data_IF_465938072772
#
_entry.id   IF_465938072772
#
_cell.length_a   1.000
_cell.length_b   1.000
_cell.length_c   1.000
_cell.angle_alpha   90.00
_cell.angle_beta   90.00
_cell.angle_gamma   90.00
#
_symmetry.space_group_name_H-M   'P 1'
#
loop_
_entity.id
_entity.type
_entity.pdbx_description
1 polymer ?
#
# COMPACT_ATOMS: atom_id res chain seq x y z
N UNK A 1 24.28 2.79 -25.01
CA UNK A 1 22.73 2.70 -25.65
C UNK A 1 22.59 3.76 -26.32
N UNK A 2 22.24 4.87 -25.89
CA UNK A 2 22.20 6.29 -26.41
C UNK A 2 23.01 6.69 -27.81
N UNK A 3 24.39 6.57 -27.64
CA UNK A 3 25.15 7.70 -28.47
C UNK A 3 25.39 5.84 -29.72
N UNK A 4 24.86 5.54 -29.16
CA UNK A 4 25.60 3.61 -30.71
C UNK A 4 26.83 3.38 -30.12
N UNK A 5 27.21 4.08 -29.26
CA UNK A 5 29.12 3.80 -29.21
C UNK A 5 29.73 2.32 -28.24
N UNK A 6 30.08 1.69 -29.19
CA UNK A 6 30.59 0.43 -28.85
C UNK A 6 31.38 0.04 -27.87
N UNK A 7 31.79 1.07 -27.06
CA UNK A 7 33.04 1.18 -25.89
C UNK A 7 32.84 2.52 -25.52
N UNK A 8 32.96 2.78 -24.05
CA UNK A 8 33.20 3.72 -23.39
C UNK A 8 34.69 3.72 -22.56
N UNK A 9 35.56 4.86 -22.20
CA UNK A 9 36.33 5.18 -21.31
C UNK A 9 36.24 5.71 -20.45
N UNK A 10 36.17 4.89 -18.74
CA UNK A 10 35.98 6.08 -17.71
C UNK A 10 37.04 6.25 -17.22
N UNK A 11 37.22 7.18 -17.26
CA UNK A 11 38.80 7.47 -16.28
C UNK A 11 38.41 8.56 -15.38
N UNK A 12 39.07 8.19 -13.66
CA UNK A 12 38.58 8.89 -12.75
C UNK A 12 40.41 9.29 -12.20
N UNK A 13 39.87 10.26 -12.59
CA UNK A 13 41.30 11.43 -11.71
C UNK A 13 41.34 12.10 -10.17
N UNK A 14 42.52 12.38 -9.54
CA UNK A 14 42.06 12.49 -7.78
C UNK A 14 42.96 14.05 -8.22
N UNK A 15 43.58 14.30 -8.75
CA UNK A 15 44.55 15.88 -9.62
C UNK A 15 45.98 15.11 -9.37
N UNK A 16 46.41 13.88 -9.21
CA UNK A 16 47.44 13.50 -9.19
C UNK A 16 47.96 12.05 -10.34
N UNK A 17 47.13 11.22 -10.34
CA UNK A 17 47.18 10.25 -10.55
C UNK A 17 45.78 10.00 -11.15
N UNK A 18 45.49 9.01 -12.30
CA UNK A 18 44.15 8.25 -12.69
C UNK A 18 44.45 7.48 -13.07
N UNK A 19 43.10 6.54 -13.22
CA UNK A 19 42.64 4.83 -13.87
C UNK A 19 42.28 5.20 -14.97
N UNK A 20 42.20 4.72 -15.73
CA UNK A 20 41.40 4.23 -17.29
C UNK A 20 40.76 2.82 -17.18
N UNK A 21 39.58 3.02 -16.65
CA UNK A 21 38.77 1.37 -17.45
C UNK A 21 38.23 1.38 -18.73
N UNK A 22 38.27 0.64 -19.19
CA UNK A 22 37.40 0.44 -20.42
C UNK A 22 36.29 -0.43 -20.19
N UNK A 23 35.30 0.15 -20.76
CA UNK A 23 33.85 -0.24 -20.34
C UNK A 23 32.88 -0.74 -22.19
N UNK A 24 33.06 -2.00 -22.20
CA UNK A 24 32.35 -2.47 -23.17
C UNK A 24 31.41 -2.57 -23.82
N UNK A 25 30.40 -2.20 -24.65
CA UNK A 25 29.53 -2.21 -25.26
C UNK A 25 28.51 -3.97 -24.57
N UNK A 26 27.67 -3.94 -23.38
CA UNK A 26 27.08 -5.29 -23.03
C UNK A 26 25.45 -4.97 -23.27
N UNK A 27 24.91 -5.92 -24.59
CA UNK A 27 23.90 -5.30 -25.02
C UNK A 27 22.63 -6.18 -24.05
N UNK A 28 22.83 -7.74 -23.46
CA UNK A 28 22.31 -7.80 -22.10
C UNK A 28 22.08 -6.98 -21.38
N UNK A 29 23.04 -6.16 -20.64
CA UNK A 29 22.82 -5.28 -19.46
C UNK A 29 21.63 -4.11 -20.12
N UNK A 30 22.17 -3.68 -21.36
CA UNK A 30 21.38 -2.43 -21.98
C UNK A 30 19.70 -2.78 -22.51
N UNK A 31 19.86 -4.37 -22.54
CA UNK A 31 17.97 -5.07 -22.45
C UNK A 31 17.48 -4.68 -21.44
N UNK A 32 18.23 -4.80 -20.41
CA UNK A 32 17.47 -5.02 -18.92
C UNK A 32 17.38 -3.24 -18.52
N UNK A 33 18.46 -2.51 -18.81
CA UNK A 33 18.20 -0.90 -18.32
C UNK A 33 16.54 -0.73 -19.49
N UNK A 34 17.08 -0.84 -20.35
CA UNK A 34 15.64 -0.52 -20.85
C UNK A 34 14.64 -1.30 -20.44
N UNK A 35 14.37 -2.19 -20.33
CA UNK A 35 13.38 -2.64 -19.46
C UNK A 35 12.48 -2.23 -18.00
N UNK A 36 13.60 -2.05 -17.74
CA UNK A 36 13.00 -1.41 -16.47
C UNK A 36 12.97 0.03 -16.60
N UNK A 37 13.52 1.20 -17.08
CA UNK A 37 12.82 2.22 -17.90
C UNK A 37 11.57 2.04 -17.97
N UNK A 38 10.97 1.82 -19.30
CA UNK A 38 9.89 1.22 -19.75
C UNK A 38 8.45 0.64 -18.49
N UNK A 39 9.49 -0.09 -17.59
CA UNK A 39 8.15 -0.40 -16.80
C UNK A 39 8.23 1.11 -15.47
N UNK A 40 9.23 2.04 -15.30
CA UNK A 40 9.37 2.82 -14.73
C UNK A 40 8.56 3.84 -15.21
N UNK A 41 8.32 4.13 -16.62
CA UNK A 41 7.83 5.36 -17.59
C UNK A 41 6.27 5.70 -16.74
N UNK A 42 5.72 4.78 -16.86
CA UNK A 42 3.68 5.14 -16.13
C UNK A 42 3.87 5.87 -15.07
N UNK A 43 4.78 5.99 -13.98
CA UNK A 43 4.94 6.66 -12.50
C UNK A 43 5.47 7.88 -13.07
N UNK A 44 6.55 8.40 -13.90
CA UNK A 44 6.29 9.50 -14.85
C UNK A 44 5.59 10.37 -15.25
N UNK A 45 4.92 9.38 -15.98
CA UNK A 45 3.99 10.06 -17.21
C UNK A 45 2.56 10.47 -16.21
N UNK A 46 1.96 9.91 -14.82
CA UNK A 46 1.12 9.85 -14.07
C UNK A 46 1.67 11.01 -12.49
N UNK A 47 3.05 11.57 -12.93
CA UNK A 47 3.32 12.13 -11.39
C UNK A 47 3.12 11.07 -10.12
N UNK A 48 3.09 9.90 -10.23
CA UNK A 48 3.32 9.09 -9.03
C UNK A 48 4.52 8.54 -9.04
N UNK A 49 4.69 8.08 -6.98
CA UNK A 49 5.91 7.56 -7.03
C UNK A 49 5.65 5.64 -7.31
N UNK A 50 6.69 5.15 -7.70
CA UNK A 50 6.59 3.83 -7.47
C UNK A 50 6.10 2.93 -5.77
N UNK A 51 5.77 1.55 -6.24
CA UNK A 51 5.32 1.25 -4.71
C UNK A 51 6.49 0.88 -3.99
N UNK A 52 6.35 1.36 -2.82
CA UNK A 52 7.41 0.61 -1.91
C UNK A 52 8.16 -0.50 -1.91
N UNK A 53 8.90 -0.78 -2.15
CA UNK A 53 9.90 -2.06 -1.66
C UNK A 53 10.51 -2.60 -0.54
N UNK A 54 10.76 -3.75 -0.27
CA UNK A 54 11.11 -4.29 0.53
C UNK A 54 12.43 -3.64 1.02
N UNK A 55 12.85 -3.25 0.07
CA UNK A 55 14.50 -2.39 0.68
C UNK A 55 14.35 -1.11 0.85
N UNK A 56 13.35 -0.27 0.85
CA UNK A 56 12.41 1.04 1.19
C UNK A 56 12.61 0.96 2.95
N UNK A 57 12.61 -0.33 3.39
CA UNK A 57 12.08 -0.23 4.71
C UNK A 57 13.51 -0.07 5.72
N UNK A 58 13.07 1.44 6.65
CA UNK A 58 14.00 1.81 7.59
C UNK A 58 14.05 0.38 8.39
N UNK A 59 14.46 0.11 9.19
CA UNK A 59 14.71 -1.42 10.64
C UNK A 59 14.82 -0.07 11.89
N UNK A 60 14.31 0.25 12.38
CA UNK A 60 14.09 1.21 13.88
C UNK A 60 14.55 0.39 15.06
N UNK A 61 15.55 0.31 15.51
CA UNK A 61 15.58 -0.32 16.96
C UNK A 61 15.87 0.35 17.99
N UNK A 62 15.44 1.78 17.74
CA UNK A 62 15.87 2.82 18.89
C UNK A 62 14.57 2.43 20.19
N UNK A 63 15.29 2.81 21.82
CA UNK A 63 14.38 2.57 22.84
C UNK A 63 12.79 3.21 22.48
N UNK A 64 12.30 4.17 21.87
CA UNK A 64 11.85 4.83 21.81
C UNK A 64 10.59 4.23 20.64
N UNK A 65 11.24 3.73 19.58
CA UNK A 65 10.10 2.69 18.69
C UNK A 65 10.04 1.38 19.30
N UNK A 66 10.68 1.27 20.09
CA UNK A 66 10.25 -0.79 20.41
C UNK A 66 9.39 -0.23 21.54
N UNK A 67 9.47 0.61 22.39
CA UNK A 67 8.60 1.29 23.89
C UNK A 67 7.27 1.09 23.20
N UNK A 68 7.24 2.26 22.37
CA UNK A 68 5.79 2.24 21.35
C UNK A 68 5.07 1.16 20.55
N UNK A 69 6.27 0.47 20.03
CA UNK A 69 5.12 -1.02 18.97
C UNK A 69 4.99 -2.14 20.26
N UNK A 70 5.47 -2.21 21.69
CA UNK A 70 5.44 -2.90 22.43
C UNK A 70 3.51 -2.79 23.07
N UNK A 71 3.98 -1.64 23.43
CA UNK A 71 2.62 -0.98 23.90
C UNK A 71 1.71 -0.89 23.11
N UNK A 72 1.51 -0.82 21.50
CA UNK A 72 1.16 -0.83 20.64
C UNK A 72 0.23 -2.46 19.96
N UNK A 73 0.97 -3.29 20.03
CA UNK A 73 1.17 -4.79 19.86
C UNK A 73 0.27 -5.18 20.94
N UNK A 74 0.84 -5.16 22.23
CA UNK A 74 -0.07 -5.42 23.53
C UNK A 74 -1.74 -5.24 23.03
N UNK A 75 -1.52 -3.31 23.24
CA UNK A 75 -3.10 -2.94 23.21
C UNK A 75 -3.63 -3.91 22.19
N UNK A 76 -4.00 -4.12 20.68
CA UNK A 76 -4.09 -4.68 19.61
C UNK A 76 -4.31 -5.72 20.10
N UNK A 77 -3.66 -6.87 20.88
CA UNK A 77 -4.15 -7.61 21.18
C UNK A 77 -4.91 -8.62 21.69
N UNK A 78 -4.96 -7.52 23.09
CA UNK A 78 -6.26 -7.35 23.81
C UNK A 78 -7.72 -6.32 23.59
N UNK A 79 -7.18 -5.57 22.15
CA UNK A 79 -9.21 -4.90 21.25
C UNK A 79 -9.05 -6.25 20.45
N UNK A 80 -8.25 -7.42 19.91
CA UNK A 80 -9.02 -8.36 19.13
C UNK A 80 -9.49 -9.16 19.79
N UNK A 81 -9.06 -9.71 21.25
CA UNK A 81 -9.73 -11.11 22.00
C UNK A 81 -11.16 -10.06 22.15
N UNK A 82 -11.23 -8.96 22.93
CA UNK A 82 -12.49 -7.94 23.19
C UNK A 82 -12.96 -7.91 22.21
N UNK A 83 -12.54 -7.53 20.92
CA UNK A 83 -13.74 -8.19 19.33
C UNK A 83 -14.09 -8.98 19.18
N UNK A 84 -13.49 -10.45 19.69
CA UNK A 84 -14.04 -11.61 19.22
C UNK A 84 -14.93 -12.07 20.32
N UNK A 85 -14.73 -11.51 21.23
CA UNK A 85 -15.79 -11.61 22.69
C UNK A 85 -16.92 -10.86 22.32
N UNK A 86 -17.01 -9.88 21.82
CA UNK A 86 -18.33 -8.73 21.49
C UNK A 86 -19.02 -9.46 19.76
N UNK A 87 -18.53 -9.70 19.56
CA UNK A 87 -19.21 -10.20 18.09
C UNK A 87 -19.93 -11.57 18.21
N UNK A 88 -19.17 -12.42 19.12
CA UNK A 88 -19.47 -14.00 19.82
C UNK A 88 -20.58 -13.37 20.54
N UNK A 89 -21.50 -13.10 21.46
CA UNK A 89 -22.04 -11.98 22.14
C UNK A 89 -22.82 -11.13 21.48
N UNK A 90 -22.60 -11.01 20.29
CA UNK A 90 -23.80 -10.03 19.34
C UNK A 90 -24.27 -11.11 18.68
N UNK A 91 -23.61 -12.50 18.11
CA UNK A 91 -24.44 -13.26 17.57
C UNK A 91 -25.09 -14.21 18.40
N UNK A 92 -24.89 -14.46 19.55
CA UNK A 92 -26.03 -15.04 20.46
C UNK A 92 -27.13 -14.31 20.29
N UNK A 93 -27.01 -12.92 20.66
CA UNK A 93 -28.26 -12.01 20.83
C UNK A 93 -29.11 -12.52 18.99
N UNK A 94 -28.38 -12.26 18.33
CA UNK A 94 -28.86 -12.33 17.05
C UNK A 94 -29.74 -13.85 17.05
N UNK A 95 -29.29 -14.44 17.70
CA UNK A 95 -29.65 -15.87 17.51
C UNK A 95 -31.27 -15.94 18.41
N UNK A 96 -31.01 -15.77 19.50
CA UNK A 96 -32.33 -15.58 20.27
C UNK A 96 -33.23 -14.86 19.63
N UNK A 97 -33.25 -13.39 18.99
CA UNK A 97 -33.91 -12.57 19.05
C UNK A 97 -35.03 -13.18 17.58
N UNK A 98 -36.38 -13.16 18.29
CA UNK A 98 -37.69 -13.88 17.35
C UNK A 98 -38.21 -12.36 16.73
N UNK A 99 -38.53 -11.18 17.04
CA UNK A 99 -39.36 -10.61 16.44
C UNK A 99 -38.27 -9.28 16.13
N UNK A 100 -38.73 -8.63 14.89
CA UNK A 100 -37.71 -7.80 14.25
C UNK A 100 -37.43 -6.51 15.20
N UNK A 101 -37.93 -6.56 16.31
CA UNK A 101 -37.63 -5.44 17.36
C UNK A 101 -37.39 -6.27 18.60
N UNK A 102 -36.39 -6.11 19.68
CA UNK A 102 -36.59 -7.00 20.67
C UNK A 102 -35.75 -6.45 21.68
N UNK A 103 -35.61 -5.96 23.09
CA UNK A 103 -35.12 -5.46 24.13
C UNK A 103 -35.10 -5.28 25.66
N UNK A 104 -33.92 -5.54 26.22
CA UNK A 104 -33.77 -6.36 27.48
C UNK A 104 -32.70 -6.76 28.01
N UNK A 105 -32.20 -6.36 29.18
CA UNK A 105 -30.69 -6.20 29.66
C UNK A 105 -29.77 -4.82 29.27
N UNK A 106 -30.39 -3.86 28.73
CA UNK A 106 -29.75 -2.92 28.27
C UNK A 106 -29.34 -2.73 26.54
N UNK A 107 -29.69 -4.17 25.94
CA UNK A 107 -29.36 -4.46 24.60
C UNK A 107 -30.59 -4.59 24.01
N UNK A 108 -30.63 -3.49 22.42
CA UNK A 108 -31.96 -3.61 21.46
C UNK A 108 -31.04 -4.41 20.27
N UNK A 109 -32.28 -5.28 20.14
CA UNK A 109 -31.50 -6.39 18.58
C UNK A 109 -32.80 -5.71 17.86
N UNK A 110 -32.74 -5.03 16.99
CA UNK A 110 -33.36 -4.40 15.39
C UNK A 110 -33.30 -5.10 14.01
N UNK A 111 -33.85 -5.65 13.19
CA UNK A 111 -33.72 -6.51 12.22
C UNK A 111 -34.41 -5.44 10.82
N UNK A 112 -33.96 -4.94 10.27
CA UNK A 112 -34.32 -4.12 9.27
C UNK A 112 -33.57 -4.13 7.78
N UNK A 113 -34.39 -4.38 6.80
CA UNK A 113 -33.92 -3.96 5.43
C UNK A 113 -33.22 -2.54 5.35
N UNK A 114 -31.56 -3.07 5.20
CA UNK A 114 -30.64 -1.44 4.66
C UNK A 114 -30.67 -1.99 2.90
N UNK A 115 -31.38 -0.24 2.68
CA UNK A 115 -30.80 -0.16 0.95
C UNK A 115 -29.49 -0.24 0.71
N UNK A 116 -29.17 -1.45 -0.55
CA UNK A 116 -28.31 -1.42 -0.91
C UNK A 116 -27.31 -0.23 -1.20
N UNK A 117 -25.94 -0.23 -1.48
CA UNK A 117 -24.89 0.44 -2.28
C UNK A 117 -25.32 1.06 -3.88
N UNK A 118 -25.48 1.87 -4.59
CA UNK A 118 -25.60 2.32 -5.84
C UNK A 118 -24.23 1.31 -6.34
N UNK A 119 -24.87 0.65 -7.39
CA UNK A 119 -23.79 -0.11 -8.47
C UNK A 119 -23.30 0.59 -9.54
N UNK A 120 -22.71 1.75 -9.42
CA UNK A 120 -21.83 2.79 -10.46
C UNK A 120 -21.21 2.12 -11.67
N UNK A 121 -21.48 1.00 -12.12
CA UNK A 121 -20.98 0.41 -13.31
C UNK A 121 -22.21 0.05 -14.05
N UNK A 122 -23.42 0.09 -13.65
CA UNK A 122 -24.58 -0.26 -14.09
C UNK A 122 -25.28 1.03 -14.58
N UNK A 123 -24.69 2.25 -14.31
CA UNK A 123 -25.44 3.74 -14.77
C UNK A 123 -24.56 3.79 -16.23
N UNK A 124 -25.34 4.01 -17.10
CA UNK A 124 -25.68 4.00 -18.44
C UNK A 124 -24.17 5.36 -18.93
N UNK A 125 -24.82 6.70 -18.13
CA UNK A 125 -24.73 7.97 -18.40
C UNK A 125 -22.54 8.17 -17.97
N UNK A 126 -22.12 6.51 -16.84
CA UNK A 126 -20.88 6.73 -16.77
C UNK A 126 -19.89 6.16 -18.07
N UNK A 127 -20.68 5.27 -18.71
CA UNK A 127 -20.03 5.20 -19.39
C UNK A 127 -19.51 5.76 -20.61
N UNK A 128 -18.00 5.38 -20.90
CA UNK A 128 -17.01 6.21 -21.15
C UNK A 128 -16.55 7.31 -20.96
N UNK A 129 -17.04 8.01 -19.61
CA UNK A 129 -16.58 9.17 -19.13
C UNK A 129 -15.28 8.78 -18.18
N UNK A 130 -13.78 9.39 -18.16
CA UNK A 130 -12.73 8.90 -17.84
C UNK A 130 -13.29 9.87 -16.36
N UNK A 131 -12.85 8.41 -15.22
CA UNK A 131 -13.47 8.84 -13.46
C UNK A 131 -12.22 9.82 -13.40
N UNK A 132 -10.84 9.50 -13.72
CA UNK A 132 -9.33 9.76 -13.02
C UNK A 132 -9.52 11.29 -13.17
N UNK A 133 -9.93 12.12 -14.04
CA UNK A 133 -10.29 13.49 -13.89
C UNK A 133 -10.94 14.09 -12.65
N UNK A 134 -11.71 13.67 -12.31
CA UNK A 134 -12.50 13.72 -10.65
C UNK A 134 -11.83 13.27 -9.56
N UNK A 135 -10.82 12.44 -9.71
CA UNK A 135 -10.22 11.81 -8.43
C UNK A 135 -9.51 12.98 -8.05
N UNK A 136 -9.13 13.17 -6.28
CA UNK A 136 -8.71 13.92 -5.49
C UNK A 136 -7.33 14.08 -5.62
N UNK A 137 -6.61 14.91 -5.01
CA UNK A 137 -4.92 14.68 -4.98
C UNK A 137 -4.71 13.47 -3.60
N UNK A 138 -4.01 13.15 -4.11
CA UNK A 138 -3.30 11.87 -3.33
C UNK A 138 -3.15 12.95 -1.76
N UNK A 139 -3.95 12.05 -0.92
CA UNK A 139 -3.36 11.80 0.28
C UNK A 139 -3.01 11.00 1.26
N UNK A 140 -1.89 11.18 2.38
CA UNK A 140 -1.05 10.63 2.96
C UNK A 140 -2.00 9.66 4.24
N UNK A 141 -1.58 8.29 3.85
CA UNK A 141 -2.84 7.15 4.24
C UNK A 141 -1.38 6.80 5.57
N UNK A 142 -1.48 6.85 6.51
CA UNK A 142 -0.62 6.37 8.02
C UNK A 142 -1.28 5.20 8.45
N UNK A 143 -1.23 3.42 8.47
CA UNK A 143 -1.10 2.09 8.68
C UNK A 143 -0.09 2.02 9.88
N UNK A 144 -0.82 1.43 10.96
CA UNK A 144 -0.25 1.24 11.92
C UNK A 144 -0.58 -1.04 11.93
N UNK A 145 0.40 -1.61 11.64
CA UNK A 145 0.12 -3.40 11.49
C UNK A 145 1.11 -3.50 12.31
N UNK A 146 0.73 -4.70 13.25
CA UNK A 146 1.86 -5.60 13.61
C UNK A 146 2.29 -6.34 12.78
N UNK A 147 3.50 -6.70 12.74
CA UNK A 147 4.71 -7.24 11.97
C UNK A 147 3.91 -8.46 12.14
N UNK A 148 3.95 -9.80 10.98
CA UNK A 148 3.59 -10.95 11.41
C UNK A 148 4.83 -11.85 11.66
#
# INVERSE_FOLDING_TARGET
>A
MVSGAEQAQLWVFDGAKGILTEVTRDKALMARIREAWEAFQPFLDRDVPPPLAEGDTWLRSDTAWSQAAEAYAGAKQYADEATKRLESARQALIELAQHPKEQGAGVTVTRFWKQGSVDYKKVPELTGIDLERYRKRATEEVRVTVAA
#
